data_IF_824463916300
#
_entry.id   IF_824463916300
#
_cell.length_a   1.000
_cell.length_b   1.000
_cell.length_c   1.000
_cell.angle_alpha   90.00
_cell.angle_beta   90.00
_cell.angle_gamma   90.00
#
_symmetry.space_group_name_H-M   'P 1'
#
loop_
_entity.id
_entity.type
_entity.pdbx_description
1 polymer ?
#
# COMPACT_ATOMS: atom_id res chain seq x y z
N UNK A 1 35.99 59.76 55.40
CA UNK A 1 35.97 59.29 53.95
C UNK A 1 35.33 57.94 53.41
N UNK A 2 34.75 57.06 54.41
CA UNK A 2 34.73 56.04 54.25
C UNK A 2 33.18 55.10 54.44
N UNK A 3 32.14 55.67 54.70
CA UNK A 3 30.80 55.45 55.14
C UNK A 3 30.17 55.69 53.56
N UNK A 4 30.73 56.46 52.91
CA UNK A 4 30.29 56.64 51.33
C UNK A 4 30.38 55.57 50.60
N UNK A 5 31.09 55.10 50.57
CA UNK A 5 31.32 53.66 49.84
C UNK A 5 30.47 52.12 50.26
N UNK A 6 30.85 52.21 51.70
CA UNK A 6 29.73 51.28 51.81
C UNK A 6 28.23 51.26 51.28
N UNK A 7 27.56 52.60 51.55
CA UNK A 7 26.29 52.34 50.68
C UNK A 7 25.83 52.36 49.64
N UNK A 8 27.38 53.00 48.64
CA UNK A 8 27.21 52.84 47.14
C UNK A 8 27.34 50.98 46.79
N UNK A 9 28.43 50.05 47.79
CA UNK A 9 28.53 48.94 47.86
C UNK A 9 27.24 48.13 47.90
N UNK A 10 26.06 48.34 48.88
CA UNK A 10 24.99 47.44 49.59
C UNK A 10 23.82 48.06 48.23
N UNK A 11 23.62 48.99 47.89
CA UNK A 11 23.23 49.29 46.76
C UNK A 11 22.94 48.83 45.61
N UNK A 12 24.88 48.66 44.91
CA UNK A 12 24.88 47.88 43.89
C UNK A 12 25.25 46.11 44.11
N UNK A 13 24.90 45.80 45.43
CA UNK A 13 24.62 44.86 45.50
C UNK A 13 23.60 44.08 45.35
N UNK A 14 22.17 44.71 45.95
CA UNK A 14 21.04 44.57 46.20
C UNK A 14 20.54 45.37 44.45
N UNK A 15 20.70 45.82 43.78
CA UNK A 15 20.69 46.26 42.53
C UNK A 15 21.11 44.65 41.31
N UNK A 16 22.28 44.01 41.61
CA UNK A 16 23.20 42.78 41.19
C UNK A 16 22.13 41.69 42.10
N UNK A 17 21.84 41.59 42.90
CA UNK A 17 20.48 40.39 43.30
C UNK A 17 19.34 40.19 42.90
N UNK A 18 18.68 41.37 42.38
CA UNK A 18 17.49 41.57 41.52
C UNK A 18 17.81 41.50 40.37
N UNK A 19 18.82 41.79 39.64
CA UNK A 19 18.92 41.37 38.12
C UNK A 19 19.06 39.76 38.06
N UNK A 20 19.86 39.16 38.77
CA UNK A 20 20.15 37.72 38.73
C UNK A 20 19.06 37.23 39.26
N UNK A 21 17.60 37.60 40.09
CA UNK A 21 16.38 37.34 40.51
C UNK A 21 15.44 37.18 39.25
N UNK A 22 15.98 38.40 38.99
CA UNK A 22 14.63 38.33 37.31
C UNK A 22 15.08 37.96 36.30
N UNK A 23 17.02 37.57 35.99
CA UNK A 23 17.30 36.51 34.94
C UNK A 23 16.68 35.29 35.35
N UNK A 24 16.71 34.65 36.06
CA UNK A 24 16.53 33.25 36.75
C UNK A 24 14.79 33.25 37.02
N UNK A 25 13.98 34.22 37.16
CA UNK A 25 12.34 34.23 36.93
C UNK A 25 11.81 34.47 34.99
N UNK A 26 12.70 35.03 34.46
CA UNK A 26 12.57 34.94 32.81
C UNK A 26 13.37 33.88 32.14
N UNK A 27 14.44 32.97 32.74
CA UNK A 27 14.47 32.10 32.18
C UNK A 27 13.78 30.66 32.53
N UNK A 28 12.96 30.76 33.46
CA UNK A 28 12.44 29.67 34.35
C UNK A 28 10.84 29.77 33.52
N UNK A 29 10.34 31.03 33.43
CA UNK A 29 8.94 30.69 32.91
C UNK A 29 9.03 31.03 31.30
N UNK A 30 10.84 31.47 30.35
CA UNK A 30 10.24 30.82 29.04
C UNK A 30 10.61 29.50 28.90
N UNK A 31 11.12 28.42 29.85
CA UNK A 31 11.31 27.24 29.31
C UNK A 31 9.86 26.63 29.86
N UNK A 32 9.27 26.92 30.54
CA UNK A 32 7.32 26.76 30.96
C UNK A 32 6.59 26.98 29.61
N UNK A 33 6.87 28.36 28.82
CA UNK A 33 6.23 28.76 27.68
C UNK A 33 6.13 27.76 26.90
N UNK A 34 7.51 27.66 26.57
CA UNK A 34 8.22 26.78 25.43
C UNK A 34 7.51 25.39 25.59
N UNK A 35 7.30 24.69 26.75
CA UNK A 35 6.44 23.45 27.02
C UNK A 35 4.99 23.34 26.56
N UNK A 36 4.34 24.88 26.48
CA UNK A 36 2.75 24.64 26.32
C UNK A 36 2.56 25.17 24.88
N UNK A 37 3.44 25.86 23.94
CA UNK A 37 3.52 26.22 22.78
C UNK A 37 4.07 24.84 21.87
N UNK A 38 4.54 23.73 22.54
CA UNK A 38 4.87 22.68 21.95
C UNK A 38 3.61 22.06 21.91
N UNK A 39 2.59 21.70 22.97
CA UNK A 39 1.40 20.41 22.85
C UNK A 39 0.36 21.36 22.08
N UNK A 40 0.39 22.78 22.17
CA UNK A 40 -0.47 23.57 21.04
C UNK A 40 -0.20 23.24 19.71
N UNK A 41 1.03 23.66 19.35
CA UNK A 41 1.39 23.18 17.93
C UNK A 41 0.82 21.70 18.27
N UNK A 42 1.39 20.60 18.34
CA UNK A 42 1.01 19.31 18.31
C UNK A 42 -0.80 18.51 18.10
N UNK A 43 -1.32 19.76 18.80
CA UNK A 43 -2.42 20.12 18.81
C UNK A 43 -2.69 19.91 17.32
N UNK A 44 -2.89 21.48 17.21
CA UNK A 44 -3.29 21.99 15.91
C UNK A 44 -2.56 21.36 14.60
N UNK A 45 -1.60 20.72 14.69
CA UNK A 45 -0.86 19.49 13.15
C UNK A 45 -1.86 18.44 13.44
N UNK A 46 -2.22 17.92 14.54
CA UNK A 46 -3.06 16.64 15.00
C UNK A 46 -4.12 16.98 14.19
N UNK A 47 -5.01 17.68 14.77
CA UNK A 47 -6.67 18.59 14.65
C UNK A 47 -6.54 19.11 12.96
N UNK A 48 -5.54 19.51 11.97
CA UNK A 48 -5.50 19.56 10.83
C UNK A 48 -5.25 18.39 10.28
N UNK A 49 -4.48 17.38 10.40
CA UNK A 49 -4.58 15.91 9.90
C UNK A 49 -5.70 15.08 10.01
N UNK A 50 -5.96 15.16 11.23
CA UNK A 50 -7.77 14.57 11.21
C UNK A 50 -8.93 14.79 10.34
N UNK A 51 -8.62 16.61 10.11
CA UNK A 51 -9.63 17.23 9.49
C UNK A 51 -9.30 16.88 8.15
N UNK A 52 -8.35 16.40 7.82
CA UNK A 52 -8.14 15.98 6.12
C UNK A 52 -8.63 14.85 5.73
N UNK A 53 -8.16 13.59 6.74
CA UNK A 53 -8.23 12.55 6.73
C UNK A 53 -10.13 12.66 6.94
N UNK A 54 -10.59 12.94 7.55
CA UNK A 54 -11.80 13.23 7.65
C UNK A 54 -12.90 13.68 6.14
N UNK A 55 -12.19 14.71 5.57
CA UNK A 55 -12.53 15.25 4.59
C UNK A 55 -12.50 13.97 3.44
N UNK A 56 -11.42 13.29 2.91
CA UNK A 56 -11.05 12.14 2.21
C UNK A 56 -12.01 11.44 2.46
N UNK A 57 -12.41 10.82 3.63
CA UNK A 57 -13.49 9.61 4.08
C UNK A 57 -14.86 9.99 3.61
N UNK A 58 -15.17 11.31 3.82
CA UNK A 58 -15.92 12.01 3.41
C UNK A 58 -16.30 11.75 1.38
N UNK A 59 -15.54 12.30 0.77
CA UNK A 59 -15.35 12.34 -0.17
C UNK A 59 -15.31 10.62 -0.76
N UNK A 60 -14.32 9.59 -0.38
CA UNK A 60 -14.87 8.17 -0.84
C UNK A 60 -16.03 7.49 -0.23
N UNK A 61 -16.87 8.14 0.68
CA UNK A 61 -18.19 7.85 0.91
C UNK A 61 -18.83 8.42 -0.02
N UNK A 62 -18.89 9.69 -0.42
CA UNK A 62 -19.50 9.97 -1.46
C UNK A 62 -20.02 8.97 -3.13
N UNK A 63 -18.14 8.82 -3.53
CA UNK A 63 -17.55 8.35 -4.41
C UNK A 63 -18.44 6.70 -4.17
N UNK A 64 -18.39 5.79 -3.14
CA UNK A 64 -18.70 4.88 -2.78
C UNK A 64 -20.27 4.65 -3.04
N UNK A 65 -20.83 5.80 -2.18
CA UNK A 65 -22.31 5.94 -2.59
C UNK A 65 -23.14 6.43 -4.09
N UNK A 66 -22.25 6.78 -4.73
CA UNK A 66 -22.63 6.75 -6.38
C UNK A 66 -22.23 5.93 -6.83
N UNK A 67 -21.19 4.67 -7.28
CA UNK A 67 -21.22 3.58 -7.31
C UNK A 67 -21.83 2.28 -7.19
N UNK A 68 -22.47 2.87 -5.47
CA UNK A 68 -23.35 1.85 -4.87
C UNK A 68 -24.97 2.31 -5.96
N UNK A 69 -25.57 3.42 -6.19
CA UNK A 69 -26.38 3.74 -6.73
C UNK A 69 -26.41 3.43 -8.30
N UNK A 70 -25.07 3.23 -8.69
CA UNK A 70 -25.15 3.01 -9.69
C UNK A 70 -25.16 1.60 -10.39
N UNK A 71 -24.64 0.66 -9.27
CA UNK A 71 -25.08 -0.77 -9.72
C UNK A 71 -26.22 -1.13 -9.45
N UNK A 72 -26.95 -0.35 -8.45
CA UNK A 72 -28.64 -0.54 -8.23
C UNK A 72 -29.36 -0.14 -9.53
N UNK A 73 -28.79 0.69 -10.14
CA UNK A 73 -29.28 1.29 -11.47
C UNK A 73 -28.94 -0.10 -12.54
N UNK A 74 -27.60 -0.45 -12.49
CA UNK A 74 -27.39 -1.46 -13.26
C UNK A 74 -28.02 -2.95 -13.18
N UNK A 75 -28.62 -3.16 -11.87
CA UNK A 75 -29.28 -4.22 -11.86
C UNK A 75 -30.62 -3.91 -12.03
N UNK A 76 -31.38 -2.83 -11.90
CA UNK A 76 -32.43 -2.64 -11.57
C UNK A 76 -32.88 -3.02 -13.81
N UNK A 77 -31.78 -2.48 -14.58
CA UNK A 77 -31.86 -2.13 -15.59
C UNK A 77 -31.24 -3.87 -16.14
N UNK A 78 -30.90 -4.66 -15.43
CA UNK A 78 -30.13 -5.82 -16.09
C UNK A 78 -31.49 -6.77 -15.74
N UNK A 79 -32.55 -6.17 -14.89
CA UNK A 79 -33.71 -6.85 -14.45
C UNK A 79 -35.00 -6.36 -15.29
N UNK A 80 -34.65 -5.64 -15.75
CA UNK A 80 -35.70 -4.66 -17.37
C UNK A 80 -35.37 -6.21 -18.38
N UNK A 81 -33.90 -5.56 -18.48
CA UNK A 81 -33.14 -6.65 -19.71
C UNK A 81 -33.55 -7.95 -19.50
N UNK A 82 -33.88 -8.66 -18.10
CA UNK A 82 -34.22 -9.84 -17.89
C UNK A 82 -36.06 -9.91 -18.67
N UNK A 83 -37.08 -9.23 -18.55
CA UNK A 83 -37.94 -9.18 -19.00
C UNK A 83 -37.91 -8.83 -20.51
N UNK A 84 -37.03 -7.90 -21.06
CA UNK A 84 -36.73 -7.92 -21.80
C UNK A 84 -36.03 -9.35 -23.05
N UNK A 85 -35.46 -10.05 -22.01
CA UNK A 85 -34.98 -11.17 -22.38
C UNK A 85 -35.81 -12.51 -23.00
N UNK A 86 -37.25 -12.89 -22.68
CA UNK A 86 -37.99 -13.23 -23.28
C UNK A 86 -38.54 -12.82 -24.52
N UNK A 87 -38.28 -11.45 -24.63
CA UNK A 87 -38.57 -10.30 -25.88
C UNK A 87 -37.10 -10.66 -26.86
N UNK A 88 -35.71 -10.36 -26.36
CA UNK A 88 -34.96 -10.78 -26.89
C UNK A 88 -34.78 -11.95 -28.40
N UNK A 89 -35.46 -12.78 -27.72
CA UNK A 89 -35.71 -14.03 -28.52
C UNK A 89 -37.03 -14.20 -29.35
N UNK A 90 -36.88 -12.61 -29.85
CA UNK A 90 -38.33 -12.58 -30.86
C UNK A 90 -37.55 -11.71 -31.70
N UNK A 91 -36.60 -11.00 -31.84
CA UNK A 91 -35.93 -9.92 -32.25
C UNK A 91 -34.89 -10.43 -33.55
N UNK A 92 -35.12 -9.84 -35.12
CA UNK A 92 -34.40 -9.94 -35.71
C UNK A 92 -32.97 -9.66 -35.33
N UNK A 93 -31.78 -10.56 -36.25
CA UNK A 93 -30.15 -10.62 -35.68
C UNK A 93 -29.39 -9.18 -35.98
N UNK A 94 -29.74 -8.52 -37.11
CA UNK A 94 -29.51 -7.15 -37.26
C UNK A 94 -29.77 -6.28 -36.35
N UNK A 95 -30.91 -6.27 -35.55
CA UNK A 95 -30.73 -5.19 -34.35
C UNK A 95 -30.40 -5.63 -33.09
N UNK A 96 -29.86 -6.74 -33.19
CA UNK A 96 -29.04 -7.77 -31.77
C UNK A 96 -27.61 -7.03 -31.76
N UNK A 97 -27.08 -6.88 -33.43
CA UNK A 97 -25.20 -6.37 -33.16
C UNK A 97 -25.90 -4.77 -33.25
N UNK A 98 -26.84 -4.31 -33.46
CA UNK A 98 -26.56 -2.71 -33.72
C UNK A 98 -26.90 -2.35 -32.46
N UNK A 99 -27.47 -3.15 -31.47
CA UNK A 99 -27.54 -2.78 -29.70
C UNK A 99 -26.45 -3.36 -28.70
N UNK A 100 -25.60 -4.17 -29.51
CA UNK A 100 -24.27 -4.84 -29.21
C UNK A 100 -22.73 -3.44 -28.79
N UNK A 101 -23.61 -3.04 -29.64
CA UNK A 101 -22.27 -1.75 -30.43
C UNK A 101 -22.43 -0.41 -29.39
N UNK A 102 -23.45 -0.31 -29.37
CA UNK A 102 -24.20 0.51 -28.48
C UNK A 102 -23.96 0.44 -26.57
N UNK A 103 -23.91 -0.61 -26.42
CA UNK A 103 -23.84 -1.49 -24.85
C UNK A 103 -22.05 -1.11 -24.67
N UNK A 104 -21.33 -1.75 -25.91
CA UNK A 104 -19.96 -1.85 -25.69
C UNK A 104 -19.20 -0.43 -25.42
N UNK A 105 -20.40 0.80 -25.90
CA UNK A 105 -19.64 2.31 -26.16
C UNK A 105 -19.65 2.63 -24.68
N UNK A 106 -20.60 2.62 -23.76
CA UNK A 106 -20.49 3.00 -22.47
C UNK A 106 -19.62 2.18 -20.92
N UNK A 107 -18.10 1.96 -21.44
CA UNK A 107 -17.50 1.01 -20.32
C UNK A 107 -17.29 2.37 -19.26
N UNK A 108 -18.19 2.64 -18.70
CA UNK A 108 -18.08 3.57 -17.43
C UNK A 108 -17.82 3.01 -15.63
N UNK A 109 -17.22 1.45 -16.60
CA UNK A 109 -16.63 1.23 -15.10
C UNK A 109 -15.42 0.16 -15.46
N UNK A 110 -14.44 1.36 -15.54
CA UNK A 110 -12.74 0.74 -15.67
C UNK A 110 -12.49 0.20 -14.52
N UNK A 111 -12.72 -1.12 -14.31
CA UNK A 111 -12.09 -1.77 -13.15
C UNK A 111 -10.83 -1.19 -13.17
N UNK A 112 -10.23 -0.89 -11.43
CA UNK A 112 -8.92 -0.40 -11.66
C UNK A 112 -7.83 -2.05 -12.98
N UNK A 113 -7.23 -1.66 -13.57
CA UNK A 113 -6.51 -2.75 -14.14
C UNK A 113 -5.18 -2.96 -13.33
N UNK A 114 -4.58 -4.54 -13.22
CA UNK A 114 -3.51 -4.73 -12.37
C UNK A 114 -2.14 -3.21 -12.37
N UNK A 115 -2.62 -2.76 -13.72
CA UNK A 115 -1.85 -1.63 -14.24
C UNK A 115 -1.67 0.03 -13.35
N UNK A 116 -2.64 -0.30 -12.67
CA UNK A 116 -3.01 0.79 -11.94
C UNK A 116 -2.24 0.78 -10.50
N UNK A 117 -1.89 -0.32 -10.21
CA UNK A 117 -1.24 -0.84 -8.85
C UNK A 117 0.35 -1.10 -9.66
N UNK A 118 0.52 -1.70 -10.59
CA UNK A 118 2.11 -2.14 -10.95
C UNK A 118 1.81 -1.19 -12.29
N UNK A 119 2.45 -0.16 -12.62
CA UNK A 119 2.48 0.78 -13.27
C UNK A 119 3.68 0.54 -14.31
N UNK A 120 4.67 0.17 -13.57
CA UNK A 120 6.13 0.02 -14.39
C UNK A 120 5.95 -1.50 -15.66
N UNK A 121 4.79 -2.43 -15.11
CA UNK A 121 4.46 -3.24 -16.21
C UNK A 121 4.00 -2.68 -17.15
N UNK A 122 3.53 -1.56 -17.49
CA UNK A 122 3.22 -1.10 -19.05
C UNK A 122 3.93 -0.86 -20.09
N UNK A 123 5.25 -0.21 -19.57
CA UNK A 123 6.34 -0.23 -20.27
C UNK A 123 7.22 -1.94 -20.70
N UNK A 124 6.60 -3.00 -19.94
CA UNK A 124 7.37 -4.32 -19.56
C UNK A 124 6.54 -5.23 -19.77
N UNK A 125 6.46 -5.52 -21.18
CA UNK A 125 5.52 -6.88 -20.93
C UNK A 125 5.99 -7.84 -20.79
N UNK A 126 7.42 -8.10 -20.50
CA UNK A 126 8.53 -8.85 -20.24
C UNK A 126 8.20 -9.56 -18.76
N UNK A 127 7.78 -7.94 -17.89
CA UNK A 127 8.62 -8.39 -16.56
C UNK A 127 7.57 -9.21 -15.73
N UNK A 128 6.49 -9.78 -16.33
CA UNK A 128 5.71 -10.50 -15.87
C UNK A 128 6.48 -12.32 -16.06
N UNK A 129 6.97 -12.42 -16.84
CA UNK A 129 7.78 -13.29 -17.31
C UNK A 129 8.85 -14.01 -16.19
N UNK A 130 8.91 -15.10 -15.91
CA UNK A 130 10.09 -15.55 -14.57
C UNK A 130 11.08 -15.61 -15.68
N UNK A 131 12.50 -15.56 -14.43
CA UNK A 131 13.71 -15.22 -15.15
C UNK A 131 13.77 -16.56 -15.61
N UNK A 132 13.71 -17.87 -15.17
CA UNK A 132 14.00 -19.21 -15.23
C UNK A 132 12.63 -20.01 -15.31
N UNK A 133 12.38 -20.81 -15.90
CA UNK A 133 11.24 -21.57 -16.36
C UNK A 133 11.69 -23.50 -15.69
N UNK A 134 11.37 -23.80 -14.74
CA UNK A 134 12.11 -25.25 -14.71
C UNK A 134 10.45 -26.22 -14.61
N UNK A 135 10.97 -27.43 -15.28
CA UNK A 135 9.63 -28.31 -15.62
C UNK A 135 9.43 -28.21 -16.83
N UNK A 136 8.08 -28.46 -16.72
CA UNK A 136 7.01 -28.83 -18.06
C UNK A 136 6.29 -27.51 -18.71
N UNK A 137 6.98 -26.58 -18.14
CA UNK A 137 5.72 -25.25 -18.33
C UNK A 137 4.33 -25.46 -18.50
N UNK A 138 4.10 -25.77 -17.31
CA UNK A 138 2.69 -26.40 -17.33
C UNK A 138 1.52 -25.44 -17.10
N UNK A 139 0.23 -25.13 -18.00
CA UNK A 139 -0.45 -23.75 -17.74
C UNK A 139 -2.21 -24.87 -17.42
N UNK A 140 -3.02 -23.77 -17.02
CA UNK A 140 -3.89 -24.05 -16.47
C UNK A 140 -4.20 -24.96 -15.30
N UNK A 141 -3.44 -24.62 -14.22
CA UNK A 141 -3.37 -25.23 -12.66
C UNK A 141 -4.34 -24.56 -12.12
N UNK A 142 -4.83 -25.42 -11.07
CA UNK A 142 -5.76 -24.89 -9.71
C UNK A 142 -5.35 -24.04 -8.87
N UNK A 143 -4.07 -24.17 -8.41
CA UNK A 143 -2.93 -23.52 -7.33
C UNK A 143 -1.62 -23.21 -8.19
N UNK A 144 -1.64 -21.58 -7.32
CA UNK A 144 -0.17 -21.56 -7.76
C UNK A 144 0.24 -21.15 -6.53
N UNK A 145 1.56 -21.50 -5.81
CA UNK A 145 2.49 -21.34 -4.76
C UNK A 145 3.64 -20.40 -5.23
N UNK A 146 3.23 -19.44 -4.44
CA UNK A 146 4.54 -18.33 -4.55
C UNK A 146 5.20 -18.89 -3.06
N UNK A 147 6.89 -19.05 -3.34
CA UNK A 147 7.40 -19.61 -1.98
C UNK A 147 8.89 -18.20 -2.77
N UNK A 148 8.55 -16.81 -1.72
CA UNK A 148 9.73 -15.81 -1.55
C UNK A 148 11.12 -16.11 -0.96
N UNK A 149 12.27 -16.15 -1.35
CA UNK A 149 13.93 -16.51 -1.26
C UNK A 149 14.56 -15.10 -0.60
N UNK A 150 15.23 -14.92 0.46
CA UNK A 150 16.55 -14.19 0.20
C UNK A 150 17.60 -14.83 0.66
N UNK A 151 18.99 -14.59 0.14
CA UNK A 151 20.55 -14.85 0.65
C UNK A 151 20.30 -14.81 2.37
N UNK A 152 20.62 -16.04 2.59
CA UNK A 152 21.23 -16.56 4.08
C UNK A 152 22.87 -17.03 4.06
N UNK A 153 23.47 -16.40 5.00
CA UNK A 153 24.87 -16.76 5.36
C UNK A 153 25.27 -18.17 6.06
N UNK A 154 24.19 -18.55 6.53
CA UNK A 154 24.47 -20.02 7.27
C UNK A 154 23.87 -21.39 6.30
N UNK A 155 22.53 -21.29 6.31
CA UNK A 155 21.84 -21.99 5.51
C UNK A 155 20.45 -21.80 4.88
N UNK A 156 20.13 -22.07 3.76
CA UNK A 156 19.20 -21.95 2.46
C UNK A 156 18.16 -22.52 3.30
N UNK A 157 16.91 -22.30 3.41
CA UNK A 157 15.73 -22.91 3.60
C UNK A 157 15.03 -23.39 2.72
N UNK A 158 15.14 -23.13 1.04
CA UNK A 158 14.55 -22.69 -0.16
C UNK A 158 14.48 -24.47 -0.41
N UNK A 159 15.53 -25.52 -0.70
CA UNK A 159 15.32 -26.41 -0.84
C UNK A 159 14.99 -27.51 -0.13
N UNK A 160 15.31 -27.24 1.26
CA UNK A 160 14.40 -28.49 1.96
C UNK A 160 12.56 -28.00 1.71
N UNK A 161 12.41 -26.76 1.85
CA UNK A 161 10.99 -26.36 1.73
C UNK A 161 10.32 -26.43 0.39
N UNK A 162 10.91 -26.66 -0.59
CA UNK A 162 10.39 -27.19 -1.95
C UNK A 162 10.52 -28.92 -1.71
N UNK A 163 11.42 -28.98 -0.97
CA UNK A 163 11.49 -31.13 -1.37
C UNK A 163 10.04 -31.54 -0.34
N UNK A 164 9.65 -30.68 0.96
CA UNK A 164 9.02 -31.15 1.88
C UNK A 164 7.02 -30.37 0.99
N UNK A 165 7.26 -29.43 0.27
CA UNK A 165 5.90 -29.19 -0.47
C UNK A 165 5.93 -30.29 -1.42
N UNK A 166 6.41 -30.89 -2.13
CA UNK A 166 7.01 -31.63 -3.47
C UNK A 166 6.71 -33.11 -2.45
N UNK A 167 7.17 -33.29 -1.18
CA UNK A 167 6.72 -34.67 -0.91
C UNK A 167 5.49 -35.19 -0.22
N UNK A 168 4.76 -33.74 0.23
CA UNK A 168 3.77 -34.01 0.94
C UNK A 168 2.49 -34.11 -0.19
N UNK A 169 2.36 -33.78 -1.39
CA UNK A 169 1.38 -33.81 -2.37
C UNK A 169 1.44 -34.86 -3.39
N UNK A 170 0.05 -35.12 -3.80
CA UNK A 170 -0.23 -36.53 -4.11
C UNK A 170 0.11 -36.40 -5.68
N UNK A 171 -0.07 -37.29 -6.37
CA UNK A 171 0.51 -37.59 -8.19
C UNK A 171 -1.01 -36.37 -8.62
N UNK A 172 -1.80 -35.89 -8.32
CA UNK A 172 -2.83 -35.58 -9.03
C UNK A 172 -2.40 -33.76 -8.84
N UNK A 173 -2.21 -33.80 -7.38
CA UNK A 173 -1.72 -32.53 -6.93
C UNK A 173 -0.88 -31.76 -7.70
N UNK A 174 0.51 -32.45 -7.52
CA UNK A 174 1.35 -31.88 -8.29
C UNK A 174 1.51 -32.25 -9.59
N UNK A 175 0.29 -32.90 -10.58
CA UNK A 175 0.32 -31.92 -12.16
C UNK A 175 -0.74 -30.82 -12.16
N UNK A 176 -1.24 -30.86 -10.89
CA UNK A 176 -1.91 -29.04 -10.70
C UNK A 176 -1.89 -28.32 -10.01
N UNK A 177 -0.29 -28.05 -9.70
CA UNK A 177 0.19 -27.19 -9.08
C UNK A 177 1.00 -26.19 -10.00
N UNK A 178 1.69 -24.85 -9.72
CA UNK A 178 2.74 -24.38 -10.27
C UNK A 178 3.55 -23.60 -8.66
N UNK A 179 4.63 -24.36 -8.67
CA UNK A 179 5.28 -22.81 -7.50
C UNK A 179 6.17 -22.22 -8.69
N UNK A 180 6.19 -20.72 -7.75
CA UNK A 180 6.61 -19.76 -8.67
C UNK A 180 7.61 -19.24 -7.19
N UNK A 181 8.93 -19.64 -7.43
CA UNK A 181 10.09 -18.70 -6.77
C UNK A 181 10.45 -17.45 -6.64
N UNK A 182 10.03 -16.44 -5.82
CA UNK A 182 11.23 -15.36 -6.25
C UNK A 182 12.17 -15.19 -5.24
N UNK A 183 13.31 -14.98 -5.45
CA UNK A 183 14.82 -14.58 -5.31
C UNK A 183 14.83 -13.35 -5.29
N UNK A 184 14.75 -12.72 -3.80
CA UNK A 184 14.78 -11.49 -3.43
C UNK A 184 16.18 -10.94 -2.98
N UNK A 185 17.14 -11.01 -4.40
CA UNK A 185 18.56 -10.85 -3.97
C UNK A 185 18.59 -9.82 -5.20
N UNK A 186 19.52 -8.92 -5.18
CA UNK A 186 19.97 -7.98 -6.37
C UNK A 186 21.42 -8.94 -7.12
N UNK A 187 21.92 -9.61 -6.19
CA UNK A 187 23.06 -10.76 -7.04
C UNK A 187 22.69 -11.05 -7.94
N UNK A 188 22.66 -10.98 -9.46
CA UNK A 188 22.20 -11.74 -10.55
C UNK A 188 23.15 -13.61 -10.45
N UNK A 189 24.25 -13.32 -10.00
CA UNK A 189 25.70 -14.61 -9.93
C UNK A 189 24.66 -15.48 -9.10
N UNK A 190 24.53 -14.96 -7.86
CA UNK A 190 23.56 -16.16 -6.93
C UNK A 190 22.22 -16.17 -7.24
N UNK A 191 20.99 -15.53 -7.81
CA UNK A 191 20.19 -15.74 -8.05
C UNK A 191 20.50 -17.04 -9.64
N UNK A 192 21.61 -16.53 -10.75
CA UNK A 192 21.32 -17.85 -11.35
C UNK A 192 21.57 -19.17 -10.56
N UNK A 193 23.01 -19.09 -9.58
CA UNK A 193 23.59 -20.32 -9.06
C UNK A 193 22.44 -21.07 -7.98
N UNK A 194 21.57 -19.88 -7.68
CA UNK A 194 20.04 -20.76 -6.68
C UNK A 194 18.97 -21.50 -8.19
N UNK A 195 18.92 -20.84 -9.08
CA UNK A 195 18.21 -21.42 -10.17
C UNK A 195 18.99 -23.04 -10.44
N UNK A 196 20.23 -22.47 -10.86
CA UNK A 196 20.94 -23.86 -11.50
C UNK A 196 21.03 -25.14 -10.32
N UNK A 197 21.03 -25.19 -8.70
CA UNK A 197 20.99 -25.94 -7.98
C UNK A 197 19.69 -26.25 -7.93
N UNK A 198 18.06 -25.76 -8.17
CA UNK A 198 16.80 -25.91 -8.23
C UNK A 198 16.63 -26.82 -9.01
N UNK A 199 17.40 -26.67 -10.76
CA UNK A 199 17.39 -27.97 -11.38
C UNK A 199 17.97 -28.90 -11.38
N UNK A 200 18.42 -29.33 -9.99
CA UNK A 200 19.00 -30.53 -9.58
C UNK A 200 18.18 -31.52 -8.67
N UNK A 201 17.03 -30.76 -7.92
CA UNK A 201 16.05 -31.18 -7.36
C UNK A 201 15.22 -31.97 -8.38
#
# INVERSE_FOLDING_TARGET
MRLRNVSFLTVLLFGLCRLVSLSWYTAFSSSRGDVVDIYQREFLALRERLHSAEQENLRRSKELNLVLEEIKRAIAEKQALRDINRTWSSLSEETRLKLWNVSSSKNVLQLPSIFHHLPHLLNREDSLQPAVHLGQGRTGVSIVMGVPSVKREVHSYLTDTLSSLMSELSAAEKDDCVIVVLIAEADQQYASSVADNLKRL
#
